data_IF_817576253250
#
_entry.id   IF_817576253250
#
_cell.length_a   1.000
_cell.length_b   1.000
_cell.length_c   1.000
_cell.angle_alpha   90.00
_cell.angle_beta   90.00
_cell.angle_gamma   90.00
#
_symmetry.space_group_name_H-M   'P 1'
#
loop_
_entity.id
_entity.type
_entity.pdbx_description
1 polymer ?
#
# COMPACT_ATOMS: atom_id res chain seq x y z
N UNK A 1 -28.30 4.13 9.30
CA UNK A 1 -27.75 3.88 7.81
C UNK A 1 -26.36 4.18 8.40
N UNK A 2 -25.72 2.96 7.97
CA UNK A 2 -24.35 3.42 8.18
C UNK A 2 -23.68 4.38 7.35
N UNK A 3 -23.00 4.85 7.53
CA UNK A 3 -21.77 6.01 6.95
C UNK A 3 -20.89 4.82 5.89
N UNK A 4 -20.78 5.08 4.78
CA UNK A 4 -19.88 4.17 3.69
C UNK A 4 -18.74 4.68 4.53
N UNK A 5 -17.66 3.68 4.05
CA UNK A 5 -16.72 4.05 4.33
C UNK A 5 -15.65 4.67 3.84
N UNK A 6 -14.74 5.03 4.14
CA UNK A 6 -13.89 5.88 3.50
C UNK A 6 -12.60 5.04 2.48
N UNK A 7 -12.33 4.82 1.33
CA UNK A 7 -11.29 4.23 0.65
C UNK A 7 -10.14 4.71 0.93
N UNK A 8 -8.95 4.50 0.63
CA UNK A 8 -7.41 5.14 0.23
C UNK A 8 -6.75 4.68 -0.38
N UNK A 9 -5.85 5.54 -0.81
CA UNK A 9 -4.54 4.98 -2.33
C UNK A 9 -3.30 4.54 -1.14
N UNK A 10 -2.79 3.77 -1.34
CA UNK A 10 -1.42 3.33 -0.88
C UNK A 10 -0.53 3.33 -2.09
N UNK A 11 0.53 3.97 -2.26
CA UNK A 11 1.53 3.67 -3.27
C UNK A 11 3.01 3.88 -2.31
N UNK A 12 3.64 2.30 -2.83
CA UNK A 12 4.92 2.04 -2.62
C UNK A 12 5.82 2.13 -3.74
N UNK A 13 7.02 3.19 -3.82
CA UNK A 13 7.51 3.31 -5.18
C UNK A 13 8.23 2.94 -5.01
N UNK A 14 8.26 2.09 -6.17
CA UNK A 14 9.85 1.73 -6.85
C UNK A 14 10.89 1.73 -7.53
N UNK A 15 11.70 1.59 -8.39
CA UNK A 15 12.54 1.70 -9.54
C UNK A 15 11.94 1.63 -10.67
N UNK A 16 11.34 0.35 -11.01
CA UNK A 16 10.63 -0.36 -11.65
C UNK A 16 9.37 -1.05 -11.96
N UNK A 17 8.99 -1.05 -10.79
CA UNK A 17 7.53 -1.40 -10.37
C UNK A 17 7.08 -0.48 -8.92
N UNK A 18 5.95 -0.50 -8.84
CA UNK A 18 5.47 0.05 -7.92
C UNK A 18 4.30 -0.58 -7.01
N UNK A 19 4.02 -0.80 -5.75
CA UNK A 19 2.96 -1.27 -5.33
C UNK A 19 1.83 -0.38 -5.07
N UNK A 20 0.71 -0.55 -5.41
CA UNK A 20 -0.11 0.68 -5.42
C UNK A 20 -1.62 -0.51 -4.68
N UNK A 21 -2.15 -0.17 -3.39
CA UNK A 21 -3.27 -0.81 -2.45
C UNK A 21 -4.65 -0.18 -2.43
N UNK A 22 -5.51 -0.18 -2.42
CA UNK A 22 -6.66 0.07 -2.15
C UNK A 22 -7.27 -0.11 -0.83
N UNK A 23 -7.26 0.35 -0.01
CA UNK A 23 -7.60 -0.01 1.73
C UNK A 23 -8.58 0.86 2.19
N UNK A 24 -9.63 0.03 2.66
CA UNK A 24 -10.48 0.75 3.60
C UNK A 24 -10.19 1.37 4.69
N UNK A 25 -10.59 2.18 5.69
CA UNK A 25 -10.62 3.06 6.34
C UNK A 25 -10.83 2.21 7.82
N UNK A 26 -11.42 0.82 7.62
CA UNK A 26 -10.85 -0.08 8.63
C UNK A 26 -9.58 -1.12 8.82
N UNK A 27 -8.70 -0.65 7.88
CA UNK A 27 -7.96 -1.51 7.56
C UNK A 27 -7.88 -2.92 6.58
N UNK A 28 -9.24 -3.05 6.19
CA UNK A 28 -9.49 -3.68 5.46
C UNK A 28 -9.22 -4.33 3.90
N UNK A 29 -8.31 -4.72 2.96
CA UNK A 29 -7.87 -4.52 1.58
C UNK A 29 -9.26 -4.80 0.62
N UNK A 30 -9.26 -4.04 -0.09
CA UNK A 30 -10.38 -3.59 -1.01
C UNK A 30 -9.60 -4.31 -2.70
N UNK A 31 -8.59 -4.02 -2.77
CA UNK A 31 -7.60 -4.54 -3.80
C UNK A 31 -6.14 -4.20 -3.82
N UNK A 32 -5.22 -4.96 -3.73
CA UNK A 32 -4.19 -4.68 -4.37
C UNK A 32 -3.37 -5.07 -5.38
N UNK A 33 -2.39 -4.20 -6.08
CA UNK A 33 -1.91 -4.43 -7.21
C UNK A 33 -0.10 -4.14 -7.30
N UNK A 34 0.67 -4.79 -8.40
CA UNK A 34 2.10 -4.09 -8.70
C UNK A 34 1.98 -3.50 -9.93
N UNK A 35 2.29 -2.53 -9.71
CA UNK A 35 2.15 -1.81 -11.75
C UNK A 35 3.58 -1.24 -11.59
N UNK A 36 3.39 -1.00 -13.53
CA UNK A 36 4.89 -0.31 -13.66
C UNK A 36 5.03 1.08 -13.30
N UNK A 37 6.22 1.12 -13.07
CA UNK A 37 6.50 2.63 -12.33
C UNK A 37 6.58 3.38 -13.70
N UNK A 38 7.31 2.91 -14.79
CA UNK A 38 6.91 3.77 -15.68
C UNK A 38 5.73 4.04 -16.45
N UNK A 39 5.09 5.41 -16.87
CA UNK A 39 4.20 5.45 -16.82
C UNK A 39 2.91 5.61 -16.10
N UNK A 40 3.73 5.80 -14.59
CA UNK A 40 2.92 5.26 -13.09
C UNK A 40 1.02 5.97 -13.72
N UNK A 41 1.05 6.88 -13.78
CA UNK A 41 -0.06 8.08 -13.94
C UNK A 41 -0.95 7.12 -14.54
N UNK A 42 -0.89 7.09 -15.63
CA UNK A 42 -1.94 5.89 -16.36
C UNK A 42 -2.28 4.51 -16.04
N UNK A 43 -1.62 3.71 -15.49
CA UNK A 43 -1.54 2.42 -14.73
C UNK A 43 -2.47 3.08 -13.57
N UNK A 44 -2.07 3.62 -13.01
CA UNK A 44 -3.04 4.26 -11.38
C UNK A 44 -4.37 4.68 -11.75
N UNK A 45 -4.73 4.78 -13.06
CA UNK A 45 -5.76 5.75 -13.59
C UNK A 45 -6.73 4.25 -13.62
N UNK A 46 -5.83 3.61 -14.47
CA UNK A 46 -7.36 2.20 -14.62
C UNK A 46 -7.36 1.68 -13.20
N UNK A 47 -6.38 1.77 -12.50
CA UNK A 47 -6.13 0.70 -11.49
C UNK A 47 -7.16 1.31 -10.56
N UNK A 48 -7.64 2.58 -10.07
CA UNK A 48 -8.60 3.22 -9.49
C UNK A 48 -9.85 3.19 -9.61
N UNK A 49 -10.90 2.98 -8.23
CA UNK A 49 -12.27 2.90 -8.39
C UNK A 49 -13.00 4.83 -9.15
N UNK A 50 -14.11 3.82 -9.38
CA UNK A 50 -15.16 5.21 -9.62
C UNK A 50 -15.23 5.73 -8.14
N UNK A 51 -15.48 5.41 -7.23
CA UNK A 51 -15.26 5.75 -5.62
C UNK A 51 -14.26 7.30 -5.57
N UNK A 52 -14.91 8.03 -4.76
CA UNK A 52 -13.85 9.00 -4.21
C UNK A 52 -12.84 8.51 -3.22
N UNK A 53 -11.60 8.60 -3.40
CA UNK A 53 -10.38 8.34 -2.22
C UNK A 53 -10.35 9.52 -1.66
N UNK A 54 -10.44 8.89 -0.06
CA UNK A 54 -9.83 10.09 1.05
C UNK A 54 -8.87 10.29 0.94
N UNK A 55 -7.99 9.84 0.64
CA UNK A 55 -6.22 10.30 0.17
C UNK A 55 -5.79 9.18 -0.34
N UNK A 56 -4.29 9.30 -0.47
CA UNK A 56 -3.07 9.05 -1.14
C UNK A 56 -1.95 9.00 0.10
N UNK A 57 -1.52 7.56 0.42
CA UNK A 57 -0.40 7.67 1.57
C UNK A 57 0.73 6.82 0.96
N UNK A 58 1.77 7.83 1.03
CA UNK A 58 2.97 7.16 0.49
C UNK A 58 4.21 7.24 1.72
N UNK A 59 5.56 6.25 1.41
CA UNK A 59 6.60 6.24 2.26
C UNK A 59 6.81 7.72 2.23
N UNK A 60 8.21 7.83 3.31
CA UNK A 60 9.34 9.02 3.19
C UNK A 60 10.17 8.82 2.52
N UNK A 61 10.56 7.92 1.33
CA UNK A 61 11.81 7.75 1.05
C UNK A 61 12.00 8.49 -0.12
N UNK A 62 12.86 8.49 -0.75
CA UNK A 62 13.48 9.25 -1.45
C UNK A 62 12.68 9.53 -2.85
N UNK A 63 12.60 7.98 -3.10
CA UNK A 63 11.54 7.80 -4.36
C UNK A 63 10.22 8.39 -4.23
N UNK A 64 9.60 8.37 -2.95
CA UNK A 64 8.39 8.85 -2.85
C UNK A 64 8.48 10.31 -3.23
N UNK A 65 9.17 10.92 -3.06
CA UNK A 65 9.27 12.41 -3.63
C UNK A 65 9.33 12.71 -4.67
N UNK A 66 9.67 11.95 -5.55
CA UNK A 66 9.16 12.17 -6.92
C UNK A 66 8.14 11.55 -7.42
N UNK A 67 7.36 10.09 -6.87
CA UNK A 67 6.03 9.89 -6.94
C UNK A 67 5.57 10.55 -6.36
N UNK A 68 5.26 11.58 -5.73
CA UNK A 68 4.63 12.34 -5.01
C UNK A 68 4.51 13.85 -5.64
N UNK A 69 5.50 14.39 -6.41
CA UNK A 69 5.48 15.63 -7.43
C UNK A 69 4.74 15.28 -8.82
N UNK A 70 4.96 13.90 -8.99
CA UNK A 70 4.03 13.22 -10.26
C UNK A 70 2.39 13.20 -9.97
N UNK A 71 2.29 12.74 -8.55
CA UNK A 71 0.89 12.45 -8.54
C UNK A 71 0.06 13.58 -8.33
N UNK A 72 0.81 14.40 -7.39
CA UNK A 72 0.61 15.86 -7.73
C UNK A 72 -0.59 16.47 -8.69
N UNK A 73 0.39 16.88 -9.78
CA UNK A 73 0.75 16.85 -11.12
C UNK A 73 -0.79 16.57 -11.99
N UNK A 74 -0.30 15.03 -11.81
CA UNK A 74 -1.41 14.37 -12.26
C UNK A 74 -2.98 14.07 -11.59
N UNK A 75 -3.02 14.33 -10.38
CA UNK A 75 -4.27 14.00 -9.41
C UNK A 75 -4.47 14.99 -8.20
N UNK A 76 -4.36 16.41 -8.96
CA UNK A 76 -4.10 17.68 -8.41
C UNK A 76 -5.54 17.67 -6.90
N UNK A 77 -6.66 16.94 -7.00
CA UNK A 77 -7.68 16.77 -6.24
C UNK A 77 -7.48 15.49 -4.88
N UNK A 78 -6.74 14.79 -5.64
CA UNK A 78 -6.22 13.64 -4.24
C UNK A 78 -4.91 14.10 -3.34
N UNK A 79 -5.68 13.86 -2.06
CA UNK A 79 -4.55 14.48 -0.75
C UNK A 79 -4.05 13.74 -0.65
N UNK A 80 -2.41 14.07 -0.41
CA UNK A 80 -1.43 13.40 0.22
C UNK A 80 -1.06 12.96 1.15
N UNK A 81 -0.72 11.92 2.15
CA UNK A 81 -0.12 12.20 3.10
C UNK A 81 1.28 10.95 3.27
N UNK A 82 2.05 11.60 3.91
CA UNK A 82 2.90 10.26 3.90
C UNK A 82 3.38 9.78 5.47
N UNK A 83 3.93 8.48 5.45
CA UNK A 83 4.10 7.68 6.50
C UNK A 83 5.75 7.28 6.53
N UNK A 84 6.31 7.10 8.08
CA UNK A 84 7.45 6.84 7.85
C UNK A 84 7.30 4.83 7.39
N UNK A 85 8.42 4.72 6.41
CA UNK A 85 8.07 3.49 5.70
C UNK A 85 9.40 2.56 6.08
N UNK A 86 9.78 3.12 7.19
CA UNK A 86 10.73 1.94 7.93
C UNK A 86 10.25 0.63 8.63
N UNK A 87 11.03 -0.36 7.84
CA UNK A 87 10.21 -1.59 8.08
C UNK A 87 9.19 -2.18 7.50
N UNK A 88 8.52 -0.96 6.89
CA UNK A 88 7.42 -1.86 5.77
C UNK A 88 7.53 -2.91 5.01
N UNK A 89 8.68 -3.03 4.39
CA UNK A 89 8.72 -4.39 3.64
C UNK A 89 8.67 -5.63 4.96
N UNK A 90 9.32 -5.42 6.12
CA UNK A 90 9.61 -7.03 7.18
C UNK A 90 7.61 -7.06 7.35
N UNK A 91 6.96 -5.92 7.54
CA UNK A 91 6.03 -5.87 7.99
C UNK A 91 4.36 -6.58 6.68
N UNK A 92 5.14 -6.40 5.42
CA UNK A 92 4.52 -6.44 4.29
C UNK A 92 4.74 -8.13 3.92
N UNK A 93 5.62 -8.98 4.90
CA UNK A 93 6.16 -10.38 5.05
C UNK A 93 5.03 -11.04 5.79
N UNK A 94 5.05 -10.55 7.32
CA UNK A 94 4.00 -10.75 8.22
C UNK A 94 2.57 -10.71 7.71
N UNK A 95 2.02 -9.97 7.07
CA UNK A 95 1.25 -9.92 6.50
C UNK A 95 0.61 -10.64 5.22
N UNK A 96 1.51 -10.71 4.61
CA UNK A 96 1.84 -11.90 3.41
C UNK A 96 1.09 -13.46 3.94
N UNK A 97 2.04 -13.92 5.20
CA UNK A 97 2.48 -15.09 5.83
C UNK A 97 0.65 -14.90 6.91
N UNK A 98 0.42 -13.95 7.50
CA UNK A 98 -0.56 -13.81 8.05
C UNK A 98 -1.68 -14.42 6.68
N UNK A 99 -2.13 -14.18 6.04
CA UNK A 99 -2.91 -14.02 4.89
C UNK A 99 -2.80 -15.37 4.27
N UNK A 100 -1.83 -16.11 4.21
CA UNK A 100 -1.49 -17.26 3.33
C UNK A 100 -0.75 -17.92 4.54
N UNK A 101 -1.21 -18.86 5.49
CA UNK A 101 -0.35 -19.48 6.09
C UNK A 101 1.15 -20.26 5.83
N UNK A 102 2.17 -20.48 5.99
CA UNK A 102 2.89 -22.02 5.69
C UNK A 102 2.34 -23.01 5.82
N UNK A 103 2.80 -24.02 4.95
CA UNK A 103 1.97 -25.61 5.22
C UNK A 103 3.00 -26.22 4.78
N UNK A 104 2.75 -27.81 5.48
CA UNK A 104 3.60 -28.69 5.96
C UNK A 104 4.71 -28.35 7.29
N UNK A 105 5.95 -28.43 6.85
CA UNK A 105 6.89 -28.36 7.69
C UNK A 105 7.12 -26.71 8.16
N UNK A 106 7.14 -26.12 6.69
CA UNK A 106 7.56 -25.07 6.62
C UNK A 106 6.45 -23.96 8.20
N UNK A 107 5.38 -24.60 8.25
CA UNK A 107 4.53 -24.04 9.53
C UNK A 107 5.85 -23.86 10.67
N UNK A 108 6.58 -24.64 10.82
CA UNK A 108 7.19 -24.88 12.19
C UNK A 108 8.71 -23.61 12.62
N UNK A 109 8.76 -23.19 10.89
CA UNK A 109 9.71 -21.92 10.97
C UNK A 109 9.54 -20.71 10.97
N UNK A 110 10.07 -20.00 11.54
CA UNK A 110 9.50 -19.04 11.99
C UNK A 110 9.63 -17.62 10.57
N UNK A 111 8.46 -17.37 10.30
CA UNK A 111 8.58 -16.19 8.71
C UNK A 111 9.15 -15.62 8.01
N UNK A 112 10.10 -14.98 8.67
CA UNK A 112 11.25 -14.18 8.44
C UNK A 112 12.36 -15.29 7.69
N UNK A 113 12.73 -16.02 7.93
CA UNK A 113 13.38 -17.12 7.49
C UNK A 113 12.66 -17.88 6.20
N UNK A 114 11.17 -18.03 5.69
CA UNK A 114 10.52 -17.81 4.02
C UNK A 114 10.48 -16.79 3.36
N UNK A 115 10.94 -17.27 2.09
CA UNK A 115 10.74 -16.17 1.00
C UNK A 115 9.30 -16.24 0.90
N UNK A 116 9.12 -14.89 0.76
CA UNK A 116 7.62 -14.38 -0.01
C UNK A 116 7.79 -13.48 -1.21
N UNK A 117 7.06 -14.47 -1.97
CA UNK A 117 6.60 -13.83 -2.99
C UNK A 117 6.40 -12.37 -3.51
N UNK A 118 6.40 -11.88 -4.95
CA UNK A 118 6.54 -10.90 -5.10
C UNK A 118 5.39 -9.95 -4.73
N UNK A 119 4.09 -10.90 -4.81
CA UNK A 119 2.94 -9.70 -4.10
C UNK A 119 2.85 -9.34 -3.07
N UNK A 120 4.01 -9.49 -1.85
CA UNK A 120 4.92 -8.74 -1.01
C UNK A 120 4.23 -7.55 -0.94
N UNK A 121 4.94 -7.14 -2.35
CA UNK A 121 5.13 -5.60 -2.69
C UNK A 121 4.21 -4.43 -2.50
N UNK A 122 3.03 -5.23 -3.41
CA UNK A 122 1.37 -4.70 -3.11
C UNK A 122 0.92 -4.77 -1.68
N UNK A 123 1.62 -5.26 -0.67
CA UNK A 123 1.38 -5.52 0.62
C UNK A 123 1.86 -4.48 1.26
N UNK A 124 3.26 -4.37 0.85
CA UNK A 124 3.37 -3.12 1.29
C UNK A 124 3.03 -1.23 1.58
N UNK A 125 2.38 -1.56 0.44
CA UNK A 125 1.81 -0.34 0.16
C UNK A 125 0.20 -0.57 0.67
N UNK A 126 -0.06 -1.41 1.11
CA UNK A 126 -0.88 -1.77 2.69
C UNK A 126 -0.79 -1.41 3.63
N UNK A 127 0.50 -1.47 3.93
CA UNK A 127 0.64 -1.70 5.61
C UNK A 127 1.54 0.04 5.89
N UNK A 128 1.38 0.72 4.55
CA UNK A 128 1.81 2.22 4.38
C UNK A 128 0.50 3.16 4.92
N UNK A 129 -0.84 2.38 4.19
CA UNK A 129 -2.08 2.89 4.66
C UNK A 129 -2.51 2.76 5.70
N UNK A 130 -2.14 1.20 6.68
CA UNK A 130 -2.83 1.17 8.20
C UNK A 130 -1.59 1.65 9.03
N UNK A 131 -0.32 2.20 8.41
CA UNK A 131 0.00 3.17 9.31
C UNK A 131 -0.72 4.21 9.19
N UNK A 132 -0.63 5.04 8.71
CA UNK A 132 -1.34 5.87 8.63
C UNK A 132 -2.94 5.81 9.64
N UNK A 133 -3.65 5.01 9.19
CA UNK A 133 -4.52 4.94 9.82
C UNK A 133 -4.52 4.62 11.34
N UNK A 134 -3.77 4.10 11.88
CA UNK A 134 -2.94 3.57 13.39
C UNK A 134 -2.91 5.34 13.69
N UNK A 135 -1.92 6.07 13.25
CA UNK A 135 -1.11 6.98 13.48
C UNK A 135 -2.61 8.09 14.06
N UNK A 136 -3.44 8.15 12.76
CA UNK A 136 -4.91 9.02 12.80
C UNK A 136 -5.68 8.97 14.31
N UNK A 137 -5.40 7.69 14.48
CA UNK A 137 -6.48 7.15 15.64
C UNK A 137 -6.03 6.97 16.77
N UNK A 138 -4.71 7.52 16.82
CA UNK A 138 -4.20 7.61 18.45
C UNK A 138 -4.15 9.12 18.74
N UNK A 139 -4.62 10.18 17.55
CA UNK A 139 -4.56 11.57 17.80
C UNK A 139 -5.78 12.12 18.76
#
# INVERSE_FOLDING_TARGET
MDEPMELYLGVDPGRDKTGAALVWENGRIFKQEILPTDDFSRHLQQFLPEQPLAGCILGDGTTSKTMAAQLEKDFPQLPLFTVNEYGSTQEAKKLYWQLHPPKGWKRLLPTALLDAPSAVDGLAAVVLVQRYLRDKTIK
#
